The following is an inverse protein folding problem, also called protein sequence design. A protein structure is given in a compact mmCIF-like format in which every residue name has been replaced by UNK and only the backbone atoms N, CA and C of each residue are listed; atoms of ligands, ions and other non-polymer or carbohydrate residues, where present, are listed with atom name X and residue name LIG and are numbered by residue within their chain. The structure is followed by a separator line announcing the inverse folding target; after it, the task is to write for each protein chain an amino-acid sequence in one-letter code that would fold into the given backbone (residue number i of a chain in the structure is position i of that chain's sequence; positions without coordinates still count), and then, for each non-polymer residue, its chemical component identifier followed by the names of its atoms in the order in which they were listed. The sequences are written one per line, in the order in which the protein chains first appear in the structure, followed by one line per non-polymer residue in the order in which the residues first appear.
data_IF_081968304766
#
_entry.id   IF_081968304766
#
_cell.length_a   1.000
_cell.length_b   1.000
_cell.length_c   1.000
_cell.angle_alpha   90.00
_cell.angle_beta   90.00
_cell.angle_gamma   90.00
#
_symmetry.space_group_name_H-M   'P 1'
#
loop_
_entity.id
_entity.type
_entity.pdbx_description
1 polymer ?
#
# COMPACT_ATOMS: atom_id res chain seq x y z
N UNK A 1 36.29 21.02 -65.87
CA UNK A 1 35.31 22.20 -65.59
C UNK A 1 35.22 22.97 -64.00
N UNK A 2 35.06 24.11 -64.22
CA UNK A 2 35.08 25.18 -63.00
C UNK A 2 34.64 24.62 -61.70
N UNK A 3 34.41 25.93 -60.62
CA UNK A 3 35.68 25.25 -59.61
C UNK A 3 35.73 25.38 -58.13
N UNK A 4 36.40 25.99 -57.25
CA UNK A 4 36.32 25.32 -55.81
C UNK A 4 36.67 26.88 -54.65
N UNK A 5 37.01 26.94 -53.82
CA UNK A 5 37.23 27.60 -52.91
C UNK A 5 35.99 28.69 -51.78
N UNK A 6 35.64 28.73 -50.69
CA UNK A 6 37.24 29.22 -49.54
C UNK A 6 36.24 30.07 -48.28
N UNK A 7 37.04 29.61 -47.30
CA UNK A 7 36.46 30.42 -46.62
C UNK A 7 37.49 31.70 -46.14
N UNK A 8 36.87 33.03 -45.80
CA UNK A 8 36.94 33.93 -44.30
C UNK A 8 36.13 34.39 -43.55
N UNK A 9 37.11 35.13 -42.52
CA UNK A 9 36.68 35.71 -41.44
C UNK A 9 36.85 37.13 -41.13
N UNK A 10 35.46 37.66 -40.64
CA UNK A 10 36.27 39.04 -39.60
C UNK A 10 35.72 40.61 -40.09
N UNK A 11 34.84 40.88 -38.77
CA UNK A 11 35.11 42.42 -38.63
C UNK A 11 34.34 43.23 -39.43
N UNK A 12 34.38 44.68 -38.60
CA UNK A 12 34.09 45.36 -37.31
C UNK A 12 33.45 46.83 -37.62
N UNK A 13 32.74 47.36 -36.61
CA UNK A 13 32.56 48.69 -36.37
C UNK A 13 30.95 48.98 -36.91
N UNK A 14 30.63 50.20 -35.87
CA UNK A 14 29.80 51.20 -36.13
C UNK A 14 28.12 52.13 -37.13
N UNK A 15 27.98 52.52 -35.91
CA UNK A 15 26.44 53.12 -36.51
C UNK A 15 27.00 54.32 -37.05
N UNK A 16 25.83 55.76 -37.45
CA UNK A 16 24.93 55.85 -36.07
C UNK A 16 23.52 56.39 -37.30
N UNK A 17 22.49 57.09 -36.55
CA UNK A 17 21.79 58.29 -36.81
C UNK A 17 20.47 58.19 -35.93
N UNK A 18 20.37 59.04 -35.25
CA UNK A 18 19.17 60.13 -34.34
C UNK A 18 19.12 61.15 -35.24
N UNK A 19 18.39 62.03 -34.76
CA UNK A 19 16.62 62.29 -33.45
C UNK A 19 15.45 62.45 -33.76
N UNK A 20 14.85 63.19 -32.99
CA UNK A 20 14.93 64.19 -31.87
C UNK A 20 13.48 64.66 -31.16
N UNK A 21 13.63 65.48 -29.77
CA UNK A 21 12.75 65.98 -29.12
C UNK A 21 11.73 65.89 -28.57
N UNK A 22 10.74 66.28 -27.69
CA UNK A 22 11.65 66.55 -26.49
C UNK A 22 10.13 67.35 -24.90
N UNK A 23 10.91 67.03 -23.74
CA UNK A 23 10.36 67.67 -22.71
C UNK A 23 9.03 67.42 -22.06
N UNK A 24 8.85 67.36 -20.87
CA UNK A 24 8.92 67.83 -19.41
C UNK A 24 7.26 67.87 -19.29
N UNK A 25 7.28 67.29 -17.82
CA UNK A 25 6.78 68.38 -16.49
C UNK A 25 6.67 67.82 -15.34
N UNK A 26 6.96 68.19 -13.88
CA UNK A 26 7.01 68.19 -13.05
C UNK A 26 5.52 67.98 -12.17
N UNK A 27 5.82 67.07 -10.69
CA UNK A 27 5.00 67.08 -9.72
C UNK A 27 4.86 67.57 -8.21
N UNK A 28 3.64 68.52 -7.79
CA UNK A 28 3.63 68.42 -6.41
C UNK A 28 2.31 67.81 -6.03
N UNK A 29 1.75 68.09 -4.68
CA UNK A 29 0.53 67.33 -3.99
C UNK A 29 -0.24 67.91 -3.54
N UNK A 30 -1.59 67.47 -3.12
CA UNK A 30 -2.42 67.60 -1.55
C UNK A 30 -3.32 68.38 -1.76
N UNK A 31 -4.94 68.14 -1.60
CA UNK A 31 -5.99 68.75 -0.70
C UNK A 31 -7.25 68.45 -0.69
N UNK A 32 -7.73 67.21 -0.09
CA UNK A 32 -9.25 66.83 0.54
C UNK A 32 -10.53 66.25 -0.33
N UNK A 33 -11.23 65.81 0.36
CA UNK A 33 -11.67 65.34 2.01
C UNK A 33 -12.05 63.86 1.23
N UNK A 34 -12.25 62.97 2.58
CA UNK A 34 -13.08 61.65 2.59
C UNK A 34 -14.72 61.35 2.20
N UNK A 35 -14.70 59.97 1.82
CA UNK A 35 -15.91 59.59 1.39
C UNK A 35 -15.43 58.06 1.48
N UNK A 36 -15.86 57.67 2.91
CA UNK A 36 -16.28 56.05 3.23
C UNK A 36 -16.88 55.12 2.69
N UNK A 37 -16.62 54.53 1.57
CA UNK A 37 -17.22 52.98 1.30
C UNK A 37 -16.53 51.77 1.26
N UNK A 38 -17.29 51.28 2.24
CA UNK A 38 -17.01 50.08 2.66
C UNK A 38 -17.34 48.81 1.86
N UNK A 39 -16.13 48.91 0.77
CA UNK A 39 -16.31 47.23 -0.26
C UNK A 39 -15.61 46.52 0.53
N UNK A 40 -16.11 45.30 0.69
CA UNK A 40 -15.87 44.22 1.08
C UNK A 40 -15.19 43.25 0.18
N UNK A 41 -13.47 43.06 0.49
CA UNK A 41 -13.38 41.72 -0.25
C UNK A 41 -13.58 41.21 -1.75
N UNK A 42 -12.58 41.91 -2.27
CA UNK A 42 -12.33 41.54 -3.81
C UNK A 42 -10.98 41.35 -4.01
N UNK A 43 -11.24 39.61 -3.92
CA UNK A 43 -9.99 38.97 -4.97
C UNK A 43 -8.41 38.85 -4.70
N UNK A 44 -7.73 38.47 -3.74
CA UNK A 44 -6.36 37.77 -3.71
C UNK A 44 -6.66 36.43 -3.94
N UNK A 45 -6.66 36.40 -5.79
CA UNK A 45 -7.39 34.46 -5.78
C UNK A 45 -5.37 33.91 -5.44
N UNK A 46 -5.43 33.56 -4.12
CA UNK A 46 -4.17 33.48 -3.52
C UNK A 46 -3.85 32.14 -4.13
N UNK A 47 -2.23 32.11 -4.76
CA UNK A 47 -1.81 31.07 -5.57
C UNK A 47 -1.71 30.20 -4.39
N UNK A 48 -2.28 28.85 -4.64
CA UNK A 48 -2.14 27.46 -4.03
C UNK A 48 -1.03 27.30 -4.47
N UNK A 49 0.03 26.86 -2.70
CA UNK A 49 1.70 26.34 -2.79
C UNK A 49 1.43 25.24 -3.49
N UNK A 50 2.63 25.23 -4.55
CA UNK A 50 3.38 23.51 -5.09
C UNK A 50 2.83 22.04 -4.31
N UNK A 51 3.12 22.43 -3.26
CA UNK A 51 2.95 21.68 -2.03
C UNK A 51 1.36 20.90 -1.78
N UNK A 52 0.65 22.06 -1.74
CA UNK A 52 -0.64 22.01 -1.77
C UNK A 52 -1.50 21.51 -2.51
N UNK A 53 -1.17 22.03 -3.62
CA UNK A 53 -1.36 21.02 -5.36
C UNK A 53 -1.16 20.10 -5.39
N UNK A 54 0.38 19.51 -4.81
CA UNK A 54 0.52 18.16 -4.67
C UNK A 54 0.16 17.43 -4.18
N UNK A 55 0.22 17.37 -2.67
CA UNK A 55 -0.72 16.86 -1.68
C UNK A 55 -2.16 16.54 -2.45
N UNK A 56 -3.21 17.52 -2.54
CA UNK A 56 -4.46 17.15 -3.19
C UNK A 56 -4.34 15.98 -4.58
N UNK A 57 -3.55 16.48 -5.12
CA UNK A 57 -3.44 15.42 -6.45
C UNK A 57 -2.96 13.48 -5.95
N UNK A 58 -2.24 13.99 -5.15
CA UNK A 58 -1.61 12.59 -4.66
C UNK A 58 -2.80 12.29 -3.47
N UNK A 59 -3.85 13.06 -2.72
CA UNK A 59 -4.98 12.45 -2.45
C UNK A 59 -6.15 12.05 -3.40
N UNK A 60 -6.18 12.52 -4.32
CA UNK A 60 -7.57 11.87 -5.70
C UNK A 60 -6.74 10.18 -5.97
N UNK A 61 -5.50 10.09 -5.93
CA UNK A 61 -5.30 9.20 -6.34
C UNK A 61 -4.89 7.93 -5.57
N UNK A 62 -4.79 8.04 -4.70
CA UNK A 62 -4.74 7.39 -2.89
C UNK A 62 -6.51 6.80 -3.07
N UNK A 63 -7.60 8.10 -3.16
CA UNK A 63 -8.70 7.85 -3.01
C UNK A 63 -9.13 6.50 -4.00
N UNK A 64 -9.11 7.08 -5.33
CA UNK A 64 -9.32 6.09 -6.69
C UNK A 64 -8.81 4.91 -6.52
N UNK A 65 -7.67 4.65 -5.95
CA UNK A 65 -6.70 3.22 -5.65
C UNK A 65 -7.94 2.56 -4.46
N UNK A 66 -8.58 3.16 -3.82
CA UNK A 66 -9.38 2.59 -2.90
C UNK A 66 -10.63 2.62 -3.14
N UNK A 67 -11.05 2.81 -4.20
CA UNK A 67 -12.58 2.89 -4.89
C UNK A 67 -12.31 1.94 -5.75
N UNK A 68 -11.62 1.69 -6.31
CA UNK A 68 -11.14 0.41 -7.09
C UNK A 68 -11.38 -0.85 -6.01
N UNK A 69 -10.66 -0.92 -5.10
CA UNK A 69 -10.75 -2.11 -3.91
C UNK A 69 -12.17 -2.13 -3.60
N UNK A 70 -12.90 -1.23 -3.33
CA UNK A 70 -14.38 -0.94 -2.72
C UNK A 70 -15.73 -1.75 -4.14
N UNK A 71 -15.34 -1.80 -5.39
CA UNK A 71 -15.37 -2.08 -6.50
C UNK A 71 -15.35 -3.77 -6.14
N UNK A 72 -14.16 -4.48 -6.24
CA UNK A 72 -14.46 -5.90 -5.86
C UNK A 72 -14.86 -6.28 -4.68
N UNK A 73 -15.24 -5.51 -3.53
CA UNK A 73 -15.76 -5.84 -2.19
C UNK A 73 -17.21 -6.09 -2.16
N UNK A 74 -17.51 -5.20 -3.57
CA UNK A 74 -18.98 -5.02 -3.41
C UNK A 74 -19.64 -5.41 -4.50
N UNK A 75 -19.23 -6.92 -4.64
CA UNK A 75 -19.82 -7.80 -6.07
C UNK A 75 -19.36 -7.52 -7.48
N UNK A 76 -18.30 -6.85 -7.57
CA UNK A 76 -17.24 -6.21 -8.74
C UNK A 76 -16.89 -7.31 -9.72
N UNK A 77 -16.73 -9.06 -9.01
CA UNK A 77 -16.43 -9.60 -9.76
C UNK A 77 -17.27 -10.89 -10.22
N UNK A 78 -18.77 -10.43 -9.85
CA UNK A 78 -20.02 -11.44 -10.50
C UNK A 78 -20.49 -10.73 -11.99
N UNK A 79 -19.80 -10.05 -12.62
CA UNK A 79 -19.69 -8.87 -13.63
C UNK A 79 -18.94 -9.65 -14.77
N UNK A 80 -19.63 -10.41 -15.80
CA UNK A 80 -19.25 -11.28 -16.87
C UNK A 80 -17.54 -10.19 -17.83
N UNK A 81 -17.95 -9.32 -17.51
CA UNK A 81 -16.85 -8.21 -18.47
C UNK A 81 -15.24 -7.53 -17.30
N UNK A 82 -15.52 -7.75 -16.15
CA UNK A 82 -15.03 -7.26 -15.28
C UNK A 82 -13.30 -7.75 -15.89
N UNK A 83 -12.70 -9.08 -16.44
CA UNK A 83 -11.87 -9.49 -17.04
C UNK A 83 -10.75 -8.33 -18.04
N UNK A 84 -11.99 -8.10 -18.64
CA UNK A 84 -11.46 -6.72 -19.64
C UNK A 84 -11.06 -5.60 -19.18
N UNK A 85 -12.24 -4.92 -18.35
CA UNK A 85 -11.86 -3.69 -17.51
C UNK A 85 -10.74 -4.15 -16.45
N UNK A 86 -10.47 -5.28 -16.01
CA UNK A 86 -9.28 -5.18 -15.36
C UNK A 86 -7.82 -4.84 -16.41
N UNK A 87 -7.72 -5.52 -17.37
CA UNK A 87 -6.42 -4.88 -18.24
C UNK A 87 -6.57 -3.50 -18.55
N UNK A 88 -7.34 -2.88 -18.23
CA UNK A 88 -7.21 -1.15 -18.59
C UNK A 88 -7.00 -0.64 -17.28
N UNK A 89 -6.47 -1.21 -15.98
CA UNK A 89 -5.50 -1.42 -14.96
C UNK A 89 -4.21 -1.16 -15.28
N UNK A 90 -3.71 -1.83 -16.69
CA UNK A 90 -1.94 -2.30 -16.11
C UNK A 90 -1.79 -0.25 -16.41
N UNK A 91 -1.63 0.05 -17.11
CA UNK A 91 -0.96 1.65 -17.15
C UNK A 91 -1.44 2.42 -15.81
N UNK A 92 -2.52 2.57 -15.15
CA UNK A 92 -2.85 3.04 -13.65
C UNK A 92 -1.90 2.51 -12.71
N UNK A 93 -1.82 1.60 -12.90
CA UNK A 93 -1.01 0.51 -12.13
C UNK A 93 0.52 0.67 -12.01
N UNK A 94 1.01 0.81 -13.70
CA UNK A 94 2.60 1.19 -13.23
C UNK A 94 2.49 1.97 -13.58
N UNK A 95 2.18 2.99 -13.41
CA UNK A 95 2.34 4.87 -13.35
C UNK A 95 2.13 5.00 -11.48
N UNK A 96 1.72 4.39 -11.01
CA UNK A 96 1.27 4.73 -9.67
C UNK A 96 2.06 3.62 -8.61
N UNK A 97 2.71 2.13 -9.18
CA UNK A 97 3.50 2.05 -8.53
C UNK A 97 5.44 2.61 -8.81
N UNK A 98 5.18 3.40 -9.89
CA UNK A 98 6.56 4.12 -10.38
C UNK A 98 6.51 5.29 -9.46
N UNK A 99 5.35 5.95 -8.47
CA UNK A 99 5.31 7.53 -8.25
C UNK A 99 6.60 7.47 -7.11
N UNK A 100 7.29 8.79 -7.16
CA UNK A 100 8.23 9.02 -5.89
C UNK A 100 7.58 9.15 -5.01
N UNK A 101 6.10 9.53 -4.27
CA UNK A 101 5.82 9.61 -3.13
C UNK A 101 5.19 8.36 -2.36
N UNK A 102 6.32 8.10 -1.69
CA UNK A 102 5.65 6.56 -1.06
C UNK A 102 4.49 6.38 -0.37
N UNK A 103 3.46 7.59 -0.60
CA UNK A 103 2.09 7.42 -0.19
C UNK A 103 1.04 6.80 -1.34
N UNK A 104 1.77 7.18 -2.44
CA UNK A 104 0.73 6.73 -3.56
C UNK A 104 1.30 5.49 -4.06
N UNK A 105 2.65 5.21 -4.33
CA UNK A 105 3.69 3.72 -4.18
C UNK A 105 3.04 2.68 -3.54
N UNK A 106 2.95 3.30 -2.02
CA UNK A 106 2.27 1.78 -1.17
C UNK A 106 1.09 1.71 -1.60
N UNK A 107 -0.03 2.73 -1.51
CA UNK A 107 -1.38 2.63 -1.88
C UNK A 107 -1.60 1.63 -2.52
N UNK A 108 -0.98 1.52 -4.48
CA UNK A 108 -0.49 1.13 -5.40
C UNK A 108 -0.18 -0.15 -5.28
N UNK A 109 0.78 -0.45 -4.34
CA UNK A 109 1.24 -1.80 -3.52
C UNK A 109 0.31 -2.40 -3.32
N UNK A 110 -0.54 -2.39 -2.30
CA UNK A 110 -1.67 -2.28 -1.90
C UNK A 110 -3.35 -2.88 -2.46
N UNK A 111 -3.27 -2.15 -3.23
CA UNK A 111 -4.43 -2.62 -4.15
C UNK A 111 -3.90 -3.47 -5.22
N UNK A 112 -2.63 -3.62 -5.65
CA UNK A 112 -2.40 -4.31 -6.69
C UNK A 112 -2.13 -5.94 -5.71
N UNK A 113 -1.76 -6.02 -4.49
CA UNK A 113 -1.78 -6.82 -3.75
C UNK A 113 -3.18 -7.63 -3.38
N UNK A 114 -3.75 -6.30 -3.04
CA UNK A 114 -5.61 -7.30 -3.15
C UNK A 114 -6.42 -7.47 -4.42
N UNK A 115 -5.98 -6.99 -5.28
CA UNK A 115 -6.05 -7.47 -6.69
C UNK A 115 -5.66 -8.85 -7.13
N UNK A 116 -4.28 -9.01 -6.50
CA UNK A 116 -3.74 -10.61 -7.11
C UNK A 116 -4.36 -11.74 -6.44
N UNK A 117 -4.93 -11.02 -4.61
CA UNK A 117 -5.55 -12.11 -4.02
C UNK A 117 -7.36 -12.56 -4.62
N UNK A 118 -7.84 -11.41 -5.65
CA UNK A 118 -8.98 -11.54 -5.42
C UNK A 118 -9.21 -12.09 -6.81
N UNK A 119 -8.41 -12.25 -7.46
CA UNK A 119 -8.59 -11.81 -9.15
C UNK A 119 -7.83 -13.51 -9.39
N UNK A 120 -6.84 -13.73 -8.83
CA UNK A 120 -5.63 -14.81 -9.55
C UNK A 120 -5.31 -14.72 -10.44
N UNK A 121 -5.49 -15.88 -11.12
CA UNK A 121 -4.71 -15.71 -12.63
C UNK A 121 -5.40 -15.12 -14.04
N UNK A 122 -6.72 -14.15 -13.39
CA UNK A 122 -7.19 -13.25 -14.54
C UNK A 122 -6.06 -11.94 -13.84
N UNK A 123 -5.33 -11.61 -13.19
CA UNK A 123 -4.09 -10.94 -13.21
C UNK A 123 -2.91 -11.04 -14.11
N UNK A 124 -2.85 -12.13 -14.70
CA UNK A 124 -1.20 -12.94 -15.10
C UNK A 124 -1.18 -11.88 -16.57
N UNK A 125 -1.98 -11.05 -17.22
CA UNK A 125 -1.75 -10.22 -18.09
C UNK A 125 -1.07 -9.22 -17.76
N UNK A 126 -1.83 -8.07 -16.70
CA UNK A 126 -0.81 -7.73 -16.25
C UNK A 126 0.35 -7.35 -15.11
N UNK A 127 0.54 -8.39 -14.41
CA UNK A 127 1.42 -8.89 -13.87
C UNK A 127 2.82 -8.81 -14.51
N UNK A 128 2.96 -9.20 -15.93
CA UNK A 128 3.64 -9.00 -17.04
C UNK A 128 4.69 -7.73 -16.81
N UNK A 129 3.91 -6.94 -16.91
CA UNK A 129 4.56 -5.56 -17.23
C UNK A 129 5.00 -5.13 -15.87
N UNK A 130 4.25 -5.46 -14.44
CA UNK A 130 3.93 -4.76 -13.44
C UNK A 130 5.23 -5.63 -12.58
N UNK A 131 5.79 -6.87 -12.89
CA UNK A 131 6.86 -7.37 -12.59
C UNK A 131 8.41 -6.73 -12.48
N UNK A 132 9.17 -6.02 -13.40
CA UNK A 132 10.19 -5.54 -13.57
C UNK A 132 10.36 -3.99 -12.68
N UNK A 133 9.02 -3.15 -12.67
CA UNK A 133 9.10 -2.29 -11.54
C UNK A 133 8.54 -3.22 -10.36
N UNK A 134 8.40 -3.76 -9.98
CA UNK A 134 7.90 -4.36 -8.59
C UNK A 134 9.82 -4.78 -7.84
N UNK A 135 9.74 -5.82 -8.52
CA UNK A 135 11.60 -6.40 -8.76
C UNK A 135 12.46 -4.84 -8.35
N UNK A 136 12.57 -3.51 -8.84
CA UNK A 136 13.01 -1.99 -9.26
C UNK A 136 13.03 -1.76 -7.56
N UNK A 137 11.78 -1.67 -7.01
CA UNK A 137 11.31 -1.21 -5.72
C UNK A 137 12.33 -1.94 -4.25
N UNK A 138 12.42 -3.05 -4.89
CA UNK A 138 12.87 -3.81 -3.66
C UNK A 138 14.48 -3.36 -3.34
N UNK A 139 14.81 -2.83 -3.98
CA UNK A 139 16.51 -1.80 -3.67
C UNK A 139 16.43 -0.79 -3.43
N UNK A 140 15.10 -0.09 -3.34
CA UNK A 140 15.17 1.13 -2.92
C UNK A 140 15.05 1.59 -1.20
N UNK A 141 15.84 2.71 -1.69
CA UNK A 141 16.41 3.42 0.02
C UNK A 141 15.46 3.69 0.82
N UNK A 142 14.26 4.48 0.07
CA UNK A 142 12.82 4.44 1.42
C UNK A 142 12.42 3.36 1.11
N UNK A 143 12.39 2.48 2.44
CA UNK A 143 12.29 1.28 3.19
C UNK A 143 10.37 1.33 3.29
N UNK A 144 9.77 2.29 2.74
CA UNK A 144 8.41 2.47 2.79
C UNK A 144 8.07 1.68 1.28
N UNK A 145 8.63 2.21 0.69
CA UNK A 145 8.80 1.64 -0.99
C UNK A 145 9.00 0.46 -1.31
N UNK A 146 10.14 -0.10 -0.93
CA UNK A 146 10.74 -1.35 -0.73
C UNK A 146 10.21 -2.54 -0.27
N UNK A 147 9.51 -2.02 1.34
CA UNK A 147 8.26 -3.17 1.66
C UNK A 147 7.01 -3.23 1.35
N UNK A 148 6.79 -2.25 0.28
CA UNK A 148 5.57 -2.17 -0.16
C UNK A 148 5.59 -2.78 -1.69
N UNK A 149 6.70 -2.77 -2.36
CA UNK A 149 6.78 -3.42 -3.81
C UNK A 149 6.87 -5.29 -3.24
N UNK A 150 7.48 -5.43 -2.02
CA UNK A 150 8.22 -7.06 -1.46
C UNK A 150 6.60 -7.37 -1.28
N UNK A 151 5.39 -6.77 -0.62
CA UNK A 151 4.44 -7.15 -0.28
C UNK A 151 3.57 -7.45 -1.58
N UNK A 152 3.49 -6.53 -2.85
CA UNK A 152 3.04 -6.98 -3.70
C UNK A 152 3.46 -8.10 -4.59
N UNK A 153 4.76 -8.17 -4.54
CA UNK A 153 5.73 -9.38 -4.93
C UNK A 153 4.81 -10.48 -4.58
N UNK A 154 4.80 -10.49 -3.20
CA UNK A 154 4.27 -11.87 -1.79
C UNK A 154 2.95 -12.50 -2.54
N UNK A 155 1.88 -11.22 -2.39
CA UNK A 155 0.80 -11.37 -3.39
C UNK A 155 0.66 -11.98 -4.55
N UNK A 156 1.12 -11.90 -5.22
CA UNK A 156 1.57 -11.84 -7.04
C UNK A 156 2.00 -13.49 -7.09
N UNK A 157 3.13 -13.56 -6.48
CA UNK A 157 3.54 -15.39 -6.38
C UNK A 157 2.07 -16.01 -5.54
N UNK A 158 1.85 -16.10 -4.41
CA UNK A 158 1.05 -16.30 -3.95
C UNK A 158 -0.42 -17.02 -4.56
N UNK A 159 -0.75 -16.11 -5.19
CA UNK A 159 -2.14 -16.02 -5.99
C UNK A 159 -2.17 -16.41 -7.04
N UNK A 160 -1.28 -15.59 -8.27
CA UNK A 160 -0.94 -15.15 -9.61
C UNK A 160 -0.64 -16.84 -9.60
N UNK A 161 0.18 -17.20 -9.62
CA UNK A 161 0.69 -18.44 -10.05
C UNK A 161 1.05 -18.59 -11.42
N UNK A 162 2.00 -17.68 -11.85
CA UNK A 162 2.18 -17.41 -13.23
C UNK A 162 3.71 -17.69 -13.71
N UNK A 163 4.15 -18.38 -14.71
CA UNK A 163 5.51 -19.08 -14.94
C UNK A 163 6.18 -18.38 -15.90
N UNK A 164 5.79 -16.62 -16.26
CA UNK A 164 6.11 -15.67 -16.63
C UNK A 164 7.16 -14.79 -15.03
N UNK A 165 6.31 -14.97 -14.29
CA UNK A 165 6.74 -14.62 -13.02
C UNK A 165 8.12 -15.06 -12.52
N UNK A 166 8.05 -16.82 -12.95
CA UNK A 166 9.41 -17.24 -12.24
C UNK A 166 10.24 -17.38 -13.49
N UNK A 167 10.30 -16.52 -14.59
CA UNK A 167 11.73 -16.00 -15.57
C UNK A 167 11.97 -14.71 -15.14
N UNK A 168 11.26 -13.79 -14.74
CA UNK A 168 11.53 -12.24 -13.95
C UNK A 168 12.32 -12.89 -12.64
N UNK A 169 11.56 -13.46 -12.18
CA UNK A 169 12.71 -13.91 -10.48
C UNK A 169 13.82 -14.83 -11.10
N UNK A 170 14.41 -15.97 -11.93
CA UNK A 170 15.28 -16.11 -12.54
C UNK A 170 16.54 -14.85 -12.87
N UNK A 171 15.72 -13.98 -13.64
CA UNK A 171 16.52 -13.39 -14.52
C UNK A 171 17.13 -12.15 -13.15
N UNK A 172 16.08 -11.70 -12.04
CA UNK A 172 16.43 -10.96 -10.49
C UNK A 172 17.55 -11.64 -10.04
N UNK A 173 17.56 -12.94 -9.77
CA UNK A 173 18.65 -13.95 -8.74
C UNK A 173 20.20 -13.23 -9.61
N UNK A 174 20.09 -13.06 -10.46
CA UNK A 174 21.38 -12.88 -11.71
C UNK A 174 21.99 -11.34 -11.02
N UNK A 175 20.48 -10.71 -10.48
CA UNK A 175 20.94 -8.99 -10.28
C UNK A 175 21.99 -8.46 -9.51
N UNK A 176 23.25 -7.85 -9.56
CA UNK A 176 23.99 -7.26 -8.52
C UNK A 176 23.67 -6.36 -7.63
N UNK A 177 22.56 -6.34 -7.62
CA UNK A 177 21.90 -5.62 -6.03
C UNK A 177 21.58 -6.71 -5.30
N UNK A 178 22.03 -6.74 -3.82
CA UNK A 178 21.83 -7.97 -3.03
C UNK A 178 20.49 -8.22 -2.46
N UNK A 179 20.04 -6.84 -1.86
CA UNK A 179 18.48 -7.02 -1.72
C UNK A 179 17.57 -7.46 -2.96
N UNK A 180 17.26 -7.24 -4.21
CA UNK A 180 17.14 -8.33 -5.12
C UNK A 180 17.00 -9.52 -5.11
N UNK A 181 18.69 -10.15 -4.88
CA UNK A 181 18.49 -11.53 -5.42
C UNK A 181 18.11 -11.99 -3.88
N UNK A 182 18.39 -11.31 -2.66
CA UNK A 182 17.65 -12.00 -0.96
C UNK A 182 16.35 -12.40 -1.67
N UNK A 183 15.24 -11.28 -1.20
CA UNK A 183 14.31 -11.47 -1.64
C UNK A 183 13.42 -12.11 -2.95
N UNK A 184 14.30 -12.26 -3.80
CA UNK A 184 13.82 -13.07 -5.28
C UNK A 184 14.26 -14.72 -4.80
N UNK A 185 15.23 -14.73 -3.98
CA UNK A 185 15.51 -15.94 -3.37
C UNK A 185 14.26 -16.53 -2.62
N UNK A 186 13.79 -15.52 -1.66
CA UNK A 186 12.91 -15.93 -0.60
C UNK A 186 11.32 -15.99 -1.11
N UNK A 187 10.90 -15.54 -2.63
CA UNK A 187 9.74 -15.55 -3.41
C UNK A 187 10.21 -16.80 -4.22
N UNK A 188 11.00 -17.16 -4.69
CA UNK A 188 11.57 -18.27 -5.49
C UNK A 188 10.86 -19.44 -4.21
N UNK A 189 11.81 -19.18 -3.28
CA UNK A 189 11.13 -20.60 -1.89
C UNK A 189 9.67 -20.42 -1.83
N UNK A 190 8.93 -19.24 -1.69
CA UNK A 190 7.79 -18.88 -1.49
C UNK A 190 6.92 -19.84 -2.80
N UNK A 191 7.02 -19.63 -3.69
CA UNK A 191 6.74 -20.51 -4.76
C UNK A 191 6.68 -22.20 -4.69
N UNK A 192 8.00 -22.45 -4.77
CA UNK A 192 7.98 -23.91 -4.31
C UNK A 192 7.30 -24.55 -3.53
N UNK A 193 6.91 -23.88 -1.94
CA UNK A 193 6.08 -24.31 -1.08
C UNK A 193 4.47 -24.34 -1.27
N UNK A 194 3.88 -23.12 -2.38
CA UNK A 194 2.51 -22.50 -2.02
C UNK A 194 2.10 -22.66 -3.70
N UNK A 195 3.19 -23.61 -4.34
CA UNK A 195 2.30 -23.85 -5.89
C UNK A 195 2.10 -25.19 -6.21
N UNK A 196 0.99 -25.77 -7.09
CA UNK A 196 0.65 -27.11 -7.18
C UNK A 196 1.81 -27.77 -7.76
N UNK A 197 1.66 -28.66 -7.16
CA UNK A 197 3.34 -29.75 -7.78
C UNK A 197 3.38 -29.82 -9.42
N UNK A 198 2.34 -29.99 -10.23
CA UNK A 198 2.35 -30.06 -11.36
C UNK A 198 2.91 -28.82 -11.95
N UNK A 199 2.46 -27.39 -11.47
CA UNK A 199 2.96 -26.03 -11.85
C UNK A 199 4.61 -26.07 -11.69
N UNK A 200 5.17 -26.83 -10.32
CA UNK A 200 6.38 -26.85 -10.02
C UNK A 200 7.62 -27.62 -10.86
N UNK A 201 6.77 -28.91 -10.93
CA UNK A 201 7.58 -29.93 -11.69
C UNK A 201 7.50 -29.58 -13.16
N UNK A 202 6.73 -29.03 -13.92
CA UNK A 202 7.15 -28.40 -15.15
C UNK A 202 8.25 -27.05 -15.64
N UNK A 203 8.39 -26.40 -14.32
CA UNK A 203 9.09 -25.41 -14.25
C UNK A 203 10.43 -25.86 -13.42
N UNK A 204 10.54 -26.64 -13.03
CA UNK A 204 11.54 -27.82 -12.24
C UNK A 204 12.94 -27.05 -12.71
N UNK A 205 13.65 -26.79 -13.70
CA UNK A 205 14.94 -26.57 -13.98
C UNK A 205 15.31 -25.20 -13.59
N UNK A 206 14.43 -24.60 -13.81
CA UNK A 206 14.11 -23.30 -13.08
C UNK A 206 14.25 -22.93 -11.76
N UNK A 207 13.94 -23.79 -11.36
CA UNK A 207 13.89 -24.09 -9.46
C UNK A 207 15.20 -24.51 -9.35
N UNK A 208 15.69 -25.47 -10.22
CA UNK A 208 17.04 -26.07 -9.44
C UNK A 208 18.11 -24.85 -9.90
N UNK A 209 18.38 -24.32 -11.12
CA UNK A 209 18.97 -23.50 -11.26
C UNK A 209 19.14 -22.11 -10.30
N UNK A 210 18.08 -21.82 -9.96
CA UNK A 210 17.72 -21.16 -8.91
C UNK A 210 18.52 -21.30 -7.41
N UNK A 211 17.85 -22.57 -6.80
CA UNK A 211 18.62 -22.91 -6.10
C UNK A 211 20.26 -23.30 -5.85
N UNK A 212 20.71 -23.59 -7.16
CA UNK A 212 22.29 -23.78 -7.24
C UNK A 212 22.77 -22.54 -7.25
N UNK A 213 21.89 -21.40 -8.02
CA UNK A 213 22.62 -20.22 -7.75
C UNK A 213 22.56 -19.54 -5.79
N UNK A 214 21.63 -19.48 -5.36
CA UNK A 214 20.78 -18.91 -4.30
C UNK A 214 21.88 -19.80 -3.18
N UNK A 215 22.69 -20.76 -3.29
CA UNK A 215 23.77 -21.85 -2.28
C UNK A 215 24.92 -21.57 -2.69
N UNK A 216 25.05 -21.08 -4.01
CA UNK A 216 26.86 -20.36 -4.06
C UNK A 216 26.70 -18.53 -4.41
N UNK A 217 25.69 -17.81 -3.52
CA UNK A 217 25.57 -16.84 -3.79
C UNK A 217 26.70 -16.14 -2.54
N UNK A 218 27.19 -15.09 -2.69
CA UNK A 218 28.23 -14.69 -2.03
C UNK A 218 27.69 -14.12 -0.35
N UNK A 219 26.14 -13.51 -0.71
CA UNK A 219 25.18 -13.10 0.92
C UNK A 219 24.73 -14.54 1.11
N UNK A 220 25.13 -14.12 3.05
CA UNK A 220 24.96 -15.06 3.80
C UNK A 220 22.99 -15.55 3.63
N UNK A 221 22.26 -14.55 3.63
CA UNK A 221 20.91 -14.69 3.74
C UNK A 221 20.31 -15.23 2.65
N UNK A 222 20.92 -14.93 1.02
CA UNK A 222 20.58 -15.78 0.23
C UNK A 222 20.91 -17.15 0.37
N UNK A 223 21.94 -17.38 1.11
CA UNK A 223 22.24 -18.63 0.75
C UNK A 223 21.14 -19.36 1.60
N UNK A 224 21.20 -18.91 2.94
CA UNK A 224 20.43 -19.50 4.26
C UNK A 224 18.93 -19.75 3.21
N UNK A 225 18.15 -19.08 2.78
CA UNK A 225 16.92 -19.23 1.57
C UNK A 225 17.57 -20.35 0.43
N UNK A 226 18.56 -20.12 0.12
CA UNK A 226 19.00 -21.51 -1.13
C UNK A 226 19.12 -22.75 -0.09
N UNK A 227 20.02 -23.17 1.17
CA UNK A 227 19.35 -24.39 1.82
C UNK A 227 18.31 -24.64 2.46
N UNK A 228 17.52 -23.57 2.49
CA UNK A 228 15.86 -23.80 2.93
C UNK A 228 15.33 -24.52 1.88
N UNK A 229 15.12 -23.98 0.65
CA UNK A 229 14.62 -24.39 -0.73
C UNK A 229 15.25 -25.87 -0.97
N UNK A 230 16.69 -25.89 -1.01
CA UNK A 230 16.82 -27.42 -0.84
C UNK A 230 15.88 -28.20 0.09
N UNK A 231 15.81 -27.72 1.07
CA UNK A 231 15.43 -28.66 2.33
C UNK A 231 13.79 -29.04 1.92
N UNK A 232 13.15 -28.33 1.25
CA UNK A 232 11.85 -28.42 0.70
C UNK A 232 11.80 -29.32 -0.65
N UNK A 233 12.84 -28.88 -1.63
CA UNK A 233 13.28 -29.73 -2.23
C UNK A 233 13.52 -31.37 -2.20
N UNK A 234 14.07 -31.67 -1.21
CA UNK A 234 14.29 -33.02 -0.78
C UNK A 234 13.05 -33.70 0.03
N UNK A 235 12.51 -33.38 0.53
CA UNK A 235 11.22 -33.19 0.96
C UNK A 235 9.69 -33.97 -0.11
N UNK A 236 9.92 -32.68 -1.07
CA UNK A 236 8.84 -33.10 -1.81
C UNK A 236 9.14 -33.67 -3.42
N UNK A 237 10.17 -33.39 -3.61
CA UNK A 237 10.89 -33.97 -5.11
C UNK A 237 12.39 -34.14 -5.03
N UNK A 238 12.20 -35.94 -4.27
CA UNK A 238 13.45 -36.02 -3.69
C UNK A 238 14.91 -36.29 -4.81
N UNK A 239 14.31 -37.02 -5.67
CA UNK A 239 15.04 -37.08 -7.23
C UNK A 239 15.56 -35.98 -7.74
N UNK A 240 14.55 -35.10 -7.99
CA UNK A 240 15.33 -33.49 -8.05
C UNK A 240 16.39 -33.19 -6.85
N UNK A 241 16.21 -33.46 -6.04
CA UNK A 241 17.25 -32.86 -5.26
C UNK A 241 18.41 -33.83 -4.66
N UNK A 242 18.65 -35.11 -5.28
CA UNK A 242 19.60 -35.79 -5.15
C UNK A 242 20.37 -35.72 -6.67
N UNK A 243 19.76 -35.15 -7.53
CA UNK A 243 20.93 -35.12 -8.81
C UNK A 243 20.88 -33.63 -8.70
N UNK A 244 20.35 -32.97 -8.03
CA UNK A 244 21.19 -31.43 -7.74
C UNK A 244 22.07 -31.57 -6.50
N UNK A 245 22.25 -32.03 -5.49
CA UNK A 245 23.38 -32.10 -4.67
C UNK A 245 23.96 -33.18 -5.63
N UNK A 246 24.37 -33.80 -6.41
CA UNK A 246 25.16 -34.74 -6.64
C UNK A 246 26.00 -33.34 -7.85
N UNK A 247 25.76 -32.90 -8.26
CA UNK A 247 26.00 -31.30 -9.14
C UNK A 247 26.70 -30.57 -8.44
N UNK A 248 26.91 -30.48 -7.00
CA UNK A 248 27.65 -29.18 -5.88
C UNK A 248 28.64 -30.33 -5.11
N UNK A 249 29.65 -28.69 -5.26
CA UNK A 249 31.28 -29.41 -4.87
C UNK A 249 31.12 -30.18 -3.51
N UNK A 250 32.08 -30.74 -3.27
CA UNK A 250 31.99 -31.45 -1.89
C UNK A 250 32.00 -30.75 -0.70
N UNK A 251 32.28 -29.28 -0.69
CA UNK A 251 32.52 -28.46 0.38
C UNK A 251 30.92 -28.19 0.67
N UNK A 252 29.92 -28.21 -0.36
CA UNK A 252 28.50 -27.47 -0.61
C UNK A 252 27.91 -28.42 0.25
N UNK A 253 27.94 -29.89 -0.44
CA UNK A 253 27.28 -30.79 0.00
C UNK A 253 27.12 -30.96 1.19
N UNK A 254 28.73 -31.02 2.25
CA UNK A 254 28.59 -31.14 3.64
C UNK A 254 28.11 -30.01 4.56
N UNK A 255 27.66 -29.18 3.81
CA UNK A 255 27.06 -27.92 3.76
C UNK A 255 25.13 -28.68 3.96
N UNK A 256 25.34 -28.54 3.11
CA UNK A 256 23.84 -29.14 2.93
C UNK A 256 23.25 -30.56 3.94
N UNK A 257 24.25 -31.84 4.06
CA UNK A 257 24.08 -32.35 4.88
C UNK A 257 24.09 -32.40 6.38
N UNK A 258 24.71 -31.32 7.10
CA UNK A 258 24.99 -31.35 8.36
C UNK A 258 23.43 -30.29 8.49
N UNK A 259 22.82 -29.99 7.57
CA UNK A 259 21.56 -28.60 7.88
C UNK A 259 20.11 -29.79 7.75
N UNK A 260 20.41 -30.64 6.64
CA UNK A 260 19.51 -31.86 6.83
C UNK A 260 19.52 -32.70 8.23
N UNK A 261 20.86 -33.61 8.76
CA UNK A 261 20.75 -33.49 10.38
C UNK A 261 20.20 -33.10 11.31
N UNK A 262 20.67 -31.23 11.60
CA UNK A 262 20.13 -30.31 12.50
C UNK A 262 18.54 -30.18 12.26
N UNK A 263 18.11 -30.26 11.02
CA UNK A 263 16.50 -30.31 10.50
C UNK A 263 15.63 -31.64 10.99
N UNK A 264 16.25 -32.87 11.14
CA UNK A 264 15.49 -34.09 11.29
C UNK A 264 15.63 -33.80 12.91
N UNK A 265 16.81 -33.48 13.53
CA UNK A 265 16.71 -33.70 15.33
C UNK A 265 15.49 -32.67 15.76
N UNK A 266 15.77 -31.56 14.93
CA UNK A 266 14.15 -30.37 15.70
C UNK A 266 13.17 -31.18 15.33
N UNK A 267 12.67 -32.07 15.01
CA UNK A 267 11.24 -32.93 14.21
C UNK A 267 11.17 -33.72 15.38
N UNK A 268 12.21 -34.73 15.81
CA UNK A 268 12.26 -35.96 16.84
C UNK A 268 11.46 -35.35 18.80
N UNK A 269 11.60 -34.10 18.81
CA UNK A 269 11.68 -33.42 20.46
C UNK A 269 10.06 -33.54 20.99
N UNK A 270 8.83 -34.36 20.58
CA UNK A 270 7.12 -34.11 20.88
C UNK A 270 7.18 -35.56 21.86
N UNK A 271 8.58 -36.24 22.01
CA UNK A 271 8.43 -38.09 22.33
C UNK A 271 9.32 -38.41 23.75
N UNK A 272 8.98 -38.50 25.04
CA UNK A 272 9.10 -38.98 26.37
C UNK A 272 9.72 -38.34 26.88
N UNK A 273 9.56 -37.50 27.99
CA UNK A 273 10.04 -37.78 29.43
C UNK A 273 11.03 -38.14 30.25
N UNK A 274 11.53 -37.01 30.91
CA UNK A 274 12.45 -37.47 32.19
C UNK A 274 13.88 -37.35 32.10
N UNK A 275 14.64 -36.18 31.99
CA UNK A 275 15.29 -35.91 32.92
C UNK A 275 16.91 -35.06 32.86
N UNK A 276 17.24 -33.78 33.73
CA UNK A 276 17.76 -32.57 33.95
C UNK A 276 19.32 -32.55 33.56
N UNK A 277 20.14 -31.83 33.24
CA UNK A 277 19.94 -30.63 32.17
C UNK A 277 21.52 -30.27 31.56
N UNK A 278 21.52 -29.63 30.29
CA UNK A 278 22.61 -29.48 29.95
C UNK A 278 22.50 -28.06 29.17
N UNK A 279 23.25 -26.92 29.60
CA UNK A 279 23.05 -25.27 29.54
C UNK A 279 24.56 -25.25 28.49
N UNK A 280 23.44 -25.46 27.08
CA UNK A 280 24.40 -24.63 25.91
C UNK A 280 23.61 -23.68 24.92
N UNK A 281 22.61 -22.40 25.75
CA UNK A 281 21.81 -21.29 25.06
C UNK A 281 22.18 -21.21 23.76
N UNK A 282 22.26 -21.92 22.62
CA UNK A 282 22.49 -21.49 21.22
C UNK A 282 21.30 -20.54 20.68
N UNK A 283 20.49 -20.03 20.56
CA UNK A 283 19.45 -19.53 20.23
C UNK A 283 19.26 -19.07 19.14
N UNK A 284 19.22 -20.25 17.99
CA UNK A 284 18.87 -20.19 16.72
C UNK A 284 17.65 -21.46 16.69
N UNK A 285 16.40 -21.37 17.37
CA UNK A 285 15.32 -22.21 16.95
C UNK A 285 14.83 -21.72 16.12
N UNK A 286 14.75 -22.38 14.62
CA UNK A 286 14.31 -21.76 13.59
C UNK A 286 13.13 -22.78 13.40
N UNK A 287 11.95 -21.97 14.12
CA UNK A 287 10.41 -22.37 14.33
C UNK A 287 10.19 -22.21 12.93
N UNK A 288 9.51 -23.40 12.54
CA UNK A 288 8.62 -23.38 10.91
C UNK A 288 7.53 -22.47 10.69
N UNK A 289 7.12 -22.52 12.15
CA UNK A 289 5.88 -21.36 12.04
C UNK A 289 6.22 -19.87 12.39
N UNK A 290 7.71 -19.72 12.37
CA UNK A 290 7.82 -18.45 12.64
C UNK A 290 8.14 -18.11 11.22
N UNK A 291 8.91 -18.73 10.04
CA UNK A 291 9.08 -18.84 8.70
C UNK A 291 7.73 -18.23 7.66
N UNK A 292 6.67 -19.14 8.25
CA UNK A 292 5.50 -19.06 7.76
C UNK A 292 4.88 -17.56 7.67
N UNK A 293 4.87 -17.59 9.49
CA UNK A 293 4.09 -16.13 10.03
C UNK A 293 4.73 -15.13 9.22
N UNK A 294 6.33 -15.21 9.13
CA UNK A 294 6.67 -14.48 7.83
C UNK A 294 6.59 -14.27 7.18
N UNK A 295 6.70 -15.17 6.13
CA UNK A 295 5.55 -15.69 4.66
C UNK A 295 4.14 -15.37 4.55
N UNK A 296 3.09 -15.45 5.64
CA UNK A 296 2.00 -15.61 5.53
C UNK A 296 1.35 -14.46 5.96
N UNK A 297 1.51 -13.47 6.65
CA UNK A 297 0.96 -12.24 7.95
C UNK A 297 1.32 -11.59 7.47
N UNK A 298 0.19 -10.55 7.30
CA UNK A 298 0.71 -8.87 6.79
C UNK A 298 0.01 -7.64 8.81
N UNK A 299 1.13 -8.71 8.91
CA UNK A 299 1.06 -8.62 10.98
C UNK A 299 1.17 -7.00 11.19
N UNK A 300 1.01 -5.69 9.99
CA UNK A 300 1.01 -4.85 10.63
C UNK A 300 0.14 -3.51 9.70
N UNK A 301 -1.09 -4.21 9.52
CA UNK A 301 -2.20 -3.41 8.85
C UNK A 301 -3.81 -3.59 9.65
N UNK A 302 -3.93 -3.76 10.81
CA UNK A 302 -4.28 -3.79 11.79
C UNK A 302 -4.50 -2.06 12.37
N UNK A 303 -4.73 -1.06 11.52
CA UNK A 303 -5.41 0.16 12.48
C UNK A 303 -4.53 0.87 13.32
N UNK A 304 -3.58 1.35 13.00
CA UNK A 304 -2.88 2.80 13.36
C UNK A 304 -2.63 4.02 12.75
N UNK A 305 -3.52 5.17 12.41
CA UNK A 305 -3.34 5.88 11.59
C UNK A 305 -1.61 6.61 12.21
N UNK A 306 -0.91 6.94 11.43
CA UNK A 306 0.20 7.56 11.55
C UNK A 306 0.62 9.22 10.99
N UNK A 307 -0.90 10.01 11.68
CA UNK A 307 -0.92 11.56 12.27
C UNK A 307 -0.60 11.34 13.44
N UNK A 308 0.09 12.69 14.06
CA UNK A 308 0.56 13.08 15.57
C UNK A 308 1.37 12.68 16.04
N UNK A 309 3.05 12.68 15.46
CA UNK A 309 4.31 12.46 16.14
C UNK A 309 4.50 14.09 16.31
N UNK A 310 4.05 14.79 17.36
CA UNK A 310 4.77 15.84 18.14
C UNK A 310 6.31 15.44 18.20
N UNK A 311 7.29 16.22 17.44
CA UNK A 311 8.80 15.79 18.21
C UNK A 311 8.99 16.43 19.73
N UNK A 312 8.11 17.46 20.33
CA UNK A 312 8.58 18.09 21.73
C UNK A 312 8.03 16.92 22.98
N UNK A 313 7.15 15.59 22.32
CA UNK A 313 6.67 14.78 23.79
C UNK A 313 7.94 13.78 23.41
N UNK A 314 8.94 13.41 22.64
CA UNK A 314 9.72 12.52 22.55
C UNK A 314 11.12 12.97 23.61
N UNK A 315 10.93 14.10 23.70
CA UNK A 315 12.27 14.32 25.04
C UNK A 315 11.57 14.70 26.47
N UNK A 316 10.07 14.20 26.84
CA UNK A 316 10.34 13.69 28.04
C UNK A 316 10.17 12.04 28.50
N UNK A 317 10.62 11.19 28.01
CA UNK A 317 10.38 10.07 27.79
C UNK A 317 12.42 9.76 28.21
N UNK A 318 13.42 10.40 28.22
CA UNK A 318 15.23 9.71 28.93
C UNK A 318 15.11 10.21 30.09
N UNK A 319 14.66 9.97 31.15
CA UNK A 319 14.86 9.66 32.29
C UNK A 319 13.72 8.38 33.33
N UNK A 320 14.30 7.17 32.96
CA UNK A 320 13.73 6.37 34.36
C UNK A 320 14.97 5.66 34.22
N UNK A 321 15.91 4.75 35.48
CA UNK A 321 16.92 4.08 35.69
C UNK A 321 17.44 2.77 36.05
N UNK A 322 18.06 1.97 35.46
CA UNK A 322 18.15 1.07 36.02
C UNK A 322 18.56 0.98 37.27
N UNK A 323 18.28 0.23 38.56
CA UNK A 323 18.80 -0.70 38.99
C UNK A 323 18.46 -1.74 39.98
N UNK A 324 18.58 -2.95 40.10
CA UNK A 324 18.41 -3.72 41.29
C UNK A 324 19.54 -4.59 41.76
N UNK A 325 20.00 -4.61 43.09
CA UNK A 325 21.45 -4.56 43.71
C UNK A 325 20.71 -3.80 45.46
N UNK A 326 20.47 -5.07 46.31
CA UNK A 326 20.07 -4.79 47.75
C UNK A 326 21.00 -4.59 48.89
N UNK A 327 20.98 -4.89 50.18
CA UNK A 327 20.76 -4.08 51.13
C UNK A 327 21.50 -3.81 52.28
N UNK A 328 21.76 -2.99 53.13
CA UNK A 328 21.44 -2.83 54.68
C UNK A 328 21.19 -1.47 55.46
N UNK A 329 20.75 -2.46 57.20
CA UNK A 329 20.42 -1.02 57.91
C UNK A 329 19.78 0.03 58.22
N UNK A 330 19.05 -0.46 59.23
CA UNK A 330 18.89 0.17 60.34
C UNK A 330 19.56 2.22 60.98
N UNK A 331 18.39 2.83 61.53
CA UNK A 331 17.86 2.76 63.35
C UNK A 331 16.71 3.36 63.40
N UNK A 332 16.51 2.94 64.51
CA UNK A 332 14.95 4.20 65.00
C UNK A 332 14.71 6.06 64.65
N UNK A 333 13.66 6.38 65.28
CA UNK A 333 13.60 7.43 65.64
C UNK A 333 12.14 8.58 65.77
N UNK A 334 11.60 8.39 67.13
CA UNK A 334 10.94 9.45 66.96
C UNK A 334 9.43 9.97 66.43
N UNK A 335 8.61 10.19 66.12
CA UNK A 335 7.45 11.23 66.93
C UNK A 335 7.43 12.92 66.64
N UNK A 336 6.11 13.10 66.44
CA UNK A 336 5.15 14.87 67.06
C UNK A 336 5.79 15.36 65.19
N UNK A 337 4.73 16.29 65.46
CA UNK A 337 3.30 16.67 65.67
C UNK A 337 2.19 17.84 64.98
N UNK A 338 1.37 17.40 64.68
CA UNK A 338 0.29 18.99 64.18
C UNK A 338 -0.23 18.47 62.62
N UNK A 339 -1.58 18.31 63.20
CA UNK A 339 -2.41 19.15 63.43
C UNK A 339 -2.69 20.47 61.51
N UNK A 340 -4.15 20.39 60.87
CA UNK A 340 -5.30 20.16 61.67
C UNK A 340 -6.23 20.29 60.16
N UNK A 341 -7.13 19.93 60.31
CA UNK A 341 -8.63 19.80 59.77
C UNK A 341 -8.78 20.66 58.28
N UNK A 342 -10.05 20.57 57.28
CA UNK A 342 -11.31 20.17 57.52
C UNK A 342 -11.63 19.23 56.17
N UNK A 343 -12.58 17.83 56.37
CA UNK A 343 -13.04 16.98 55.39
C UNK A 343 -14.60 17.66 55.58
N UNK A 344 -15.48 17.02 54.62
CA UNK A 344 -15.77 15.69 54.32
C UNK A 344 -16.76 16.35 53.11
N UNK A 345 -16.85 15.38 51.52
CA UNK A 345 -16.78 14.29 51.13
C UNK A 345 -18.07 13.34 51.59
N UNK A 346 -19.50 13.27 50.57
CA UNK A 346 -20.20 11.85 50.25
C UNK A 346 -20.81 12.09 48.81
N UNK A 347 -21.05 11.58 47.73
CA UNK A 347 -21.11 9.52 47.72
C UNK A 347 -22.11 9.21 47.13
N UNK A 348 -22.53 8.73 46.12
CA UNK A 348 -23.51 8.07 45.55
C UNK A 348 -25.01 8.03 45.93
N UNK A 349 -26.04 7.25 45.13
CA UNK A 349 -25.93 6.74 44.30
C UNK A 349 -26.75 6.89 42.82
N UNK A 350 -27.21 5.67 42.32
CA UNK A 350 -27.77 5.33 40.68
C UNK A 350 -29.08 4.40 41.65
N UNK A 351 -30.42 4.75 40.55
CA UNK A 351 -30.85 3.48 40.78
C UNK A 351 -31.72 3.66 39.51
N UNK A 352 -32.30 2.58 38.89
CA UNK A 352 -33.04 1.83 37.65
C UNK A 352 -34.38 1.80 37.78
N UNK A 353 -35.49 1.65 37.11
CA UNK A 353 -37.38 1.20 37.57
C UNK A 353 -37.68 0.95 36.23
N UNK A 354 -38.60 0.33 36.27
CA UNK A 354 -39.26 -0.38 34.53
C UNK A 354 -40.08 0.01 33.64
N UNK A 355 -40.54 -0.84 32.80
CA UNK A 355 -41.94 -0.61 32.25
C UNK A 355 -42.85 -1.30 32.35
N UNK A 356 -44.34 -0.97 32.11
CA UNK A 356 -45.18 -1.40 31.72
C UNK A 356 -46.59 -1.25 30.78
N UNK A 357 -47.36 -1.93 30.26
CA UNK A 357 -48.13 -1.55 29.07
C UNK A 357 -49.52 -1.91 29.04
N UNK A 358 -50.50 -1.43 28.26
CA UNK A 358 -51.34 -1.96 27.76
C UNK A 358 -52.64 -0.72 28.28
N UNK A 359 -53.83 -0.60 27.19
CA UNK A 359 -55.02 -0.47 27.30
C UNK A 359 -55.55 0.85 26.62
N UNK A 360 -56.03 0.82 25.33
CA UNK A 360 -57.24 1.21 24.35
C UNK A 360 -57.81 2.36 24.54
N UNK A 361 -58.44 2.91 23.70
CA UNK A 361 -59.82 3.39 23.39
C UNK A 361 -59.93 3.40 21.76
N UNK A 362 -61.41 3.26 21.46
CA UNK A 362 -62.04 3.10 20.42
C UNK A 362 -61.75 4.06 19.39
N UNK A 363 -62.16 3.85 18.23
CA UNK A 363 -62.45 5.22 16.83
C UNK A 363 -62.70 3.89 15.89
N UNK A 364 -63.99 4.43 14.98
CA UNK A 364 -64.69 3.20 14.38
C UNK A 364 -64.82 3.75 13.05
N UNK A 365 -64.06 3.31 11.69
CA UNK A 365 -64.63 3.56 10.10
C UNK A 365 -64.38 4.78 9.65
N UNK A 366 -63.76 4.64 8.40
CA UNK A 366 -64.29 4.85 6.82
C UNK A 366 -63.85 3.65 6.29
N UNK A 367 -64.50 2.69 5.33
CA UNK A 367 -63.72 1.92 4.11
C UNK A 367 -64.00 2.95 2.86
N UNK A 368 -62.59 2.78 2.32
CA UNK A 368 -63.06 3.03 0.50
C UNK A 368 -61.77 2.09 0.28
N UNK A 369 -62.36 1.39 -1.12
CA UNK A 369 -61.42 0.66 -1.73
C UNK A 369 -61.32 1.78 -3.28
N UNK A 370 -60.73 0.90 -3.80
CA UNK A 370 -59.74 1.49 -5.29
C UNK A 370 -58.70 2.03 -4.97
N UNK A 371 -57.04 1.62 -5.17
CA UNK A 371 -56.87 0.57 -6.69
C UNK A 371 -55.45 -0.01 -6.54
N UNK A 372 -55.72 -1.39 -7.24
CA UNK A 372 -54.79 -2.25 -7.83
C UNK A 372 -53.22 -1.64 -8.48
N UNK A 373 -53.23 -0.73 -8.63
CA UNK A 373 -51.85 -0.12 -9.12
C UNK A 373 -50.62 0.94 -8.44
N UNK A 374 -49.89 0.77 -8.03
CA UNK A 374 -48.48 0.86 -8.72
C UNK A 374 -47.41 0.14 -7.80
N UNK A 375 -46.69 -1.18 -8.21
CA UNK A 375 -45.55 -1.75 -7.87
C UNK A 375 -44.42 -1.32 -8.41
N UNK A 376 -44.28 -0.77 -9.85
CA UNK A 376 -43.37 0.07 -11.22
C UNK A 376 -42.91 1.26 -10.74
N UNK A 377 -43.74 2.10 -10.54
CA UNK A 377 -43.00 3.52 -10.29
C UNK A 377 -42.31 3.92 -9.14
N UNK A 378 -42.42 3.46 -7.83
CA UNK A 378 -41.80 3.88 -7.02
C UNK A 378 -39.92 2.75 -7.18
N UNK A 379 -40.03 1.93 -7.77
CA UNK A 379 -38.72 1.14 -8.13
C UNK A 379 -38.40 2.26 -9.55
N UNK A 380 -38.65 2.51 -10.12
CA UNK A 380 -38.29 2.97 -11.67
C UNK A 380 -37.72 4.58 -11.00
N UNK A 381 -38.49 4.98 -10.07
CA UNK A 381 -37.59 6.27 -9.24
C UNK A 381 -36.86 6.48 -8.62
N UNK A 382 -36.99 5.04 -7.74
CA UNK A 382 -35.74 4.23 -7.21
C UNK A 382 -34.66 4.77 -8.03
N UNK A 383 -34.48 3.93 -9.26
CA UNK A 383 -33.22 3.86 -10.02
C UNK A 383 -32.89 4.78 -10.79
N UNK A 384 -33.98 5.21 -11.04
CA UNK A 384 -33.41 7.05 -11.79
C UNK A 384 -33.22 8.09 -10.67
N UNK A 385 -33.10 7.83 -9.29
CA UNK A 385 -32.47 8.99 -8.52
C UNK A 385 -31.29 8.48 -8.20
N UNK A 386 -31.00 7.26 -7.87
CA UNK A 386 -29.92 5.88 -8.13
C UNK A 386 -28.75 6.28 -9.05
N UNK A 387 -29.18 6.70 -10.49
CA UNK A 387 -28.97 6.86 -11.26
C UNK A 387 -28.10 8.29 -11.77
N UNK A 388 -28.99 9.01 -10.85
CA UNK A 388 -29.08 10.43 -11.31
C UNK A 388 -27.59 10.76 -9.95
N UNK A 389 -27.16 10.11 -8.68
CA UNK A 389 -26.75 10.67 -8.09
C UNK A 389 -25.21 9.54 -8.21
N UNK A 390 -25.16 8.77 -8.87
CA UNK A 390 -23.63 7.78 -9.52
C UNK A 390 -23.64 9.22 -10.68
N UNK A 391 -24.27 9.56 -11.49
CA UNK A 391 -24.12 10.62 -12.54
C UNK A 391 -23.38 11.78 -12.13
N UNK A 392 -24.22 11.92 -11.18
CA UNK A 392 -23.26 13.53 -10.38
C UNK A 392 -22.02 13.21 -9.73
N UNK A 393 -21.83 12.19 -8.44
CA UNK A 393 -20.74 11.53 -8.58
C UNK A 393 -19.76 11.75 -9.65
N UNK A 394 -19.83 11.08 -10.59
CA UNK A 394 -19.01 11.02 -11.68
C UNK A 394 -18.75 12.31 -12.07
N UNK A 395 -19.70 13.31 -12.38
CA UNK A 395 -19.17 14.43 -13.16
C UNK A 395 -18.71 15.22 -11.93
N UNK A 396 -18.35 15.10 -10.68
CA UNK A 396 -17.64 15.79 -9.97
C UNK A 396 -16.45 14.97 -9.93
N UNK A 397 -16.08 13.41 -9.77
CA UNK A 397 -14.66 13.21 -10.58
C UNK A 397 -14.31 13.63 -11.73
N UNK A 398 -14.88 14.30 -12.56
CA UNK A 398 -14.62 14.53 -13.90
C UNK A 398 -14.19 16.76 -13.67
N UNK A 399 -14.56 16.88 -12.39
CA UNK A 399 -14.43 18.21 -12.22
C UNK A 399 -12.56 18.56 -12.81
N UNK A 400 -12.60 19.98 -13.08
CA UNK A 400 -11.30 20.36 -13.10
C UNK A 400 -10.51 20.92 -11.65
N UNK A 401 -11.39 21.21 -10.56
CA UNK A 401 -11.08 21.27 -9.35
C UNK A 401 -11.05 19.84 -8.59
N UNK A 402 -10.34 20.37 -7.58
CA UNK A 402 -9.25 19.11 -6.90
C UNK A 402 -10.34 19.04 -5.41
N UNK A 403 -10.85 20.36 -5.18
CA UNK A 403 -12.35 20.05 -4.19
C UNK A 403 -13.38 18.98 -4.79
N UNK A 404 -13.95 19.18 -5.70
CA UNK A 404 -14.62 18.82 -6.05
C UNK A 404 -14.66 17.07 -6.82
N UNK A 405 -13.55 16.80 -7.01
CA UNK A 405 -12.61 15.71 -7.46
C UNK A 405 -12.93 14.52 -5.87
N UNK A 406 -12.45 15.62 -4.86
CA UNK A 406 -12.69 14.93 -3.67
C UNK A 406 -13.65 14.36 -3.19
N UNK A 407 -14.78 15.36 -3.15
CA UNK A 407 -16.20 15.10 -2.79
C UNK A 407 -16.25 14.39 -3.58
N UNK A 408 -16.53 14.00 -4.82
CA UNK A 408 -16.99 13.32 -5.90
C UNK A 408 -16.26 11.42 -5.64
N UNK A 409 -15.29 11.28 -5.38
CA UNK A 409 -14.66 10.03 -5.40
C UNK A 409 -15.21 9.37 -3.77
N UNK A 410 -15.27 10.68 -3.19
CA UNK A 410 -16.13 10.01 -1.10
C UNK A 410 -17.61 10.10 -1.88
N UNK A 411 -18.26 10.81 -2.32
CA UNK A 411 -19.51 10.58 -2.80
C UNK A 411 -19.75 8.94 -3.74
N UNK A 412 -18.96 8.53 -4.55
CA UNK A 412 -18.53 7.22 -5.61
C UNK A 412 -18.47 6.44 -4.05
N UNK A 413 -17.59 6.32 -3.48
CA UNK A 413 -17.25 5.33 -2.75
C UNK A 413 -18.37 4.79 -1.40
N UNK A 414 -19.19 5.49 -1.31
CA UNK A 414 -21.01 6.07 -0.40
C UNK A 414 -21.91 4.91 -1.31
N UNK A 415 -21.86 5.40 -2.87
CA UNK A 415 -22.49 4.51 -3.67
C UNK A 415 -22.19 3.11 -3.83
N UNK A 416 -20.66 2.96 -4.12
CA UNK A 416 -20.22 1.81 -4.45
C UNK A 416 -20.42 1.01 -3.15
N UNK A 417 -20.62 1.41 -1.66
CA UNK A 417 -20.76 0.51 -0.32
C UNK A 417 -21.60 0.70 -0.09
N UNK A 418 -23.16 1.01 -0.63
CA UNK A 418 -24.73 0.87 -0.07
C UNK A 418 -25.08 -0.07 -0.32
N UNK A 419 -24.52 -1.58 -0.83
CA UNK A 419 -24.94 -2.66 -0.79
C UNK A 419 -25.97 -3.00 -2.01
N UNK A 420 -25.64 -1.97 -3.37
CA UNK A 420 -26.37 -1.97 -4.08
C UNK A 420 -25.91 -2.93 -5.43
N UNK A 421 -26.44 -3.77 -6.41
CA UNK A 421 -26.07 -3.90 -7.71
C UNK A 421 -25.82 -2.97 -8.40
N UNK A 422 -24.85 -2.36 -8.33
CA UNK A 422 -24.24 -1.87 -9.84
C UNK A 422 -23.98 -2.32 -11.02
N UNK A 423 -24.95 -1.93 -11.94
CA UNK A 423 -24.81 -2.51 -13.24
C UNK A 423 -23.73 -2.43 -14.14
N UNK A 424 -23.43 -3.21 -15.14
CA UNK A 424 -22.38 -3.55 -15.64
C UNK A 424 -21.68 -2.45 -16.60
N UNK A 425 -22.78 -1.91 -17.00
CA UNK A 425 -22.51 -0.25 -17.37
C UNK A 425 -21.80 0.66 -16.85
N UNK A 426 -22.82 0.84 -15.82
CA UNK A 426 -22.33 1.91 -14.70
C UNK A 426 -21.06 1.49 -13.88
N UNK A 427 -20.54 0.19 -14.00
CA UNK A 427 -19.31 -0.54 -13.06
C UNK A 427 -18.43 0.21 -14.25
N UNK A 428 -18.36 -0.50 -15.58
CA UNK A 428 -17.19 0.20 -16.54
C UNK A 428 -17.11 1.92 -16.39
N UNK A 429 -18.47 2.46 -16.47
CA UNK A 429 -17.99 4.27 -16.72
C UNK A 429 -17.42 4.49 -15.13
N UNK A 430 -17.31 3.83 -14.40
CA UNK A 430 -16.70 4.08 -12.72
C UNK A 430 -14.89 3.80 -13.00
N UNK A 431 -14.87 2.33 -13.67
CA UNK A 431 -13.63 1.68 -13.90
C UNK A 431 -13.00 2.82 -14.83
N UNK A 432 -13.48 3.62 -15.24
CA UNK A 432 -12.70 4.40 -17.09
C UNK A 432 -12.50 5.75 -16.46
N UNK A 433 -13.91 5.97 -15.43
CA UNK A 433 -13.23 7.56 -14.51
C UNK A 433 -11.88 7.67 -13.44
N UNK A 434 -11.88 6.27 -12.75
CA UNK A 434 -11.15 5.93 -11.87
C UNK A 434 -9.68 5.46 -12.58
N UNK A 435 -9.68 5.05 -13.99
CA UNK A 435 -8.67 5.13 -14.36
C UNK A 435 -7.71 6.35 -14.83
N UNK A 436 -8.85 6.88 -15.19
CA UNK A 436 -8.33 8.49 -15.80
C UNK A 436 -7.75 9.19 -14.57
N UNK A 437 -8.61 9.38 -13.69
CA UNK A 437 -7.99 10.05 -11.75
C UNK A 437 -6.53 9.48 -11.48
N UNK A 438 -6.38 7.96 -11.66
CA UNK A 438 -5.20 7.36 -11.69
C UNK A 438 -3.86 7.28 -12.29
N UNK A 439 -4.27 7.90 -13.88
CA UNK A 439 -3.12 7.96 -14.81
C UNK A 439 -2.64 9.65 -15.18
N UNK A 440 -3.34 10.09 -14.65
CA UNK A 440 -3.32 11.70 -14.16
C UNK A 440 -2.16 12.07 -13.94
N UNK A 441 -1.49 13.11 -13.97
CA UNK A 441 -0.41 13.54 -13.08
C UNK A 441 0.96 13.51 -13.24
N UNK A 442 1.47 11.97 -14.13
CA UNK A 442 2.68 11.91 -14.63
C UNK A 442 3.71 13.05 -15.31
N UNK A 443 2.32 13.94 -16.07
CA UNK A 443 2.93 14.70 -17.51
C UNK A 443 3.60 16.05 -16.76
N UNK A 444 3.76 16.10 -15.68
CA UNK A 444 3.83 17.47 -14.40
C UNK A 444 4.97 17.39 -13.86
N UNK A 445 6.10 15.75 -13.90
CA UNK A 445 6.34 15.28 -12.90
C UNK A 445 8.20 15.10 -13.34
N UNK A 446 7.85 15.37 -15.33
CA UNK A 446 9.25 14.48 -15.67
C UNK A 446 9.43 15.33 -16.74
N UNK A 447 9.03 16.85 -16.31
CA UNK A 447 9.73 18.48 -17.53
C UNK A 447 10.75 18.95 -16.73
#
# INVERSE_FOLDING_TARGET
MQPTRGSVLGGVENAPTTPAYSRASSVPANKRPQIAVTAKNSGEAGAISDEAFQEAFTHVRKCSLKNLRALIICGGLDFSDFAEEVRLLENPFLLSIKDLRSQVCREACVTFAFYCERLGQRMAHILVAIIPVLINLLQNSAKVMATSGLVALRYAVKYVRSEKLLVHLHTAMTSKSREIRRYSASLLLMALTLWEGRIVEKNMPTFLDCIKMSINDADLETRNTGRAMYVQLDQEYKQQADILYRSLDPSKQRQLSGFLSQSSSSQSLISEKDSLPMSQRSSYALNKGSFFFFLTTPAYYCGRSTSDIDPKAARRATHSNNKWGGPLHQVNGTANAGSRSTSPSTRHPASRLPPRTLATTAGRMRSQTEDLEDGASASADSLRFETAELTNALAYCASTLVSDRKEGLKALFTIIASDHQINPIDLKKIVERLNVLIGEGSHKVCS
#
